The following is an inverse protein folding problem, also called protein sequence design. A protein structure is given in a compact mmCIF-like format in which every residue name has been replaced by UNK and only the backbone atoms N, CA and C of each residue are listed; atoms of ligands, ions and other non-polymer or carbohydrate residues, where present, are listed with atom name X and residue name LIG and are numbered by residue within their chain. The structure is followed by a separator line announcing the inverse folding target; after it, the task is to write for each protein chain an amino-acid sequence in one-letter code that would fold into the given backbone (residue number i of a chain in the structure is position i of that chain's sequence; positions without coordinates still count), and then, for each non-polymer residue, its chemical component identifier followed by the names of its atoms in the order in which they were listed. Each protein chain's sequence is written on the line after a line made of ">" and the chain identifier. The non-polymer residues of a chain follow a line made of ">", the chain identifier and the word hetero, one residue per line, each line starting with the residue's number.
data_IF_679838089153
#
_entry.id   IF_679838089153
#
_cell.length_a   1.000
_cell.length_b   1.000
_cell.length_c   1.000
_cell.angle_alpha   90.00
_cell.angle_beta   90.00
_cell.angle_gamma   90.00
#
_symmetry.space_group_name_H-M   'P 1'
#
loop_
_entity.id
_entity.type
_entity.pdbx_description
1 polymer ?
#
# COMPACT_ATOMS: atom_id res chain seq x y z
N UNK A 1 -56.22 6.34 0.02
CA UNK A 1 -56.28 7.51 0.53
C UNK A 1 -54.89 7.78 1.39
N UNK A 2 -53.92 7.78 0.15
CA UNK A 2 -52.50 9.14 0.55
C UNK A 2 -51.49 9.02 0.70
N UNK A 3 -50.88 9.04 -0.49
CA UNK A 3 -49.50 8.74 -0.55
C UNK A 3 -49.01 9.86 0.35
N UNK A 4 -47.33 9.54 0.71
CA UNK A 4 -46.51 10.51 0.91
C UNK A 4 -44.94 9.76 0.60
N UNK A 5 -44.70 10.60 -0.53
CA UNK A 5 -43.75 10.53 -1.38
C UNK A 5 -42.58 11.42 0.09
N UNK A 6 -41.30 10.86 -0.09
CA UNK A 6 -40.50 12.01 0.60
C UNK A 6 -38.71 11.44 -0.32
N UNK A 7 -38.37 11.77 -1.14
CA UNK A 7 -37.50 11.91 -1.98
C UNK A 7 -36.05 12.00 -1.05
N UNK A 8 -35.28 10.87 -0.41
CA UNK A 8 -34.05 11.60 -0.72
C UNK A 8 -33.09 10.93 -1.68
N UNK A 9 -33.11 11.58 -2.98
CA UNK A 9 -31.93 11.61 -3.93
C UNK A 9 -31.18 13.35 -3.77
N UNK A 10 -30.22 13.25 -2.85
CA UNK A 10 -29.44 14.62 -3.11
C UNK A 10 -28.20 14.19 -2.02
N UNK A 11 -27.10 13.08 -2.38
CA UNK A 11 -25.75 13.40 -1.64
C UNK A 11 -24.64 12.93 -2.82
N UNK A 12 -25.12 11.81 -3.23
CA UNK A 12 -24.34 10.85 -3.82
C UNK A 12 -23.61 11.38 -5.65
N UNK A 13 -24.44 12.83 -5.72
CA UNK A 13 -24.12 13.77 -6.97
C UNK A 13 -22.73 14.45 -6.75
N UNK A 14 -22.76 14.85 -5.58
CA UNK A 14 -21.51 16.18 -5.16
C UNK A 14 -20.39 15.39 -5.13
N UNK A 15 -20.31 14.58 -5.03
CA UNK A 15 -18.59 13.52 -4.76
C UNK A 15 -18.48 13.17 -6.18
N UNK A 16 -19.06 12.84 -7.04
CA UNK A 16 -19.19 11.91 -8.43
C UNK A 16 -18.91 13.75 -9.10
N UNK A 17 -19.66 14.85 -9.10
CA UNK A 17 -19.00 16.21 -9.43
C UNK A 17 -17.90 16.47 -9.34
N UNK A 18 -17.51 16.59 -7.72
CA UNK A 18 -16.34 17.03 -7.71
C UNK A 18 -14.41 16.36 -7.98
N UNK A 19 -15.31 14.80 -8.07
CA UNK A 19 -14.17 13.63 -8.61
C UNK A 19 -13.59 14.39 -9.83
N UNK A 20 -14.75 14.61 -11.16
CA UNK A 20 -14.70 14.90 -12.54
C UNK A 20 -14.55 16.49 -12.76
N UNK A 21 -14.70 17.19 -12.21
CA UNK A 21 -14.18 18.93 -11.81
C UNK A 21 -12.44 18.50 -11.35
N UNK A 22 -12.15 18.12 -10.51
CA UNK A 22 -10.78 18.54 -9.75
C UNK A 22 -10.11 17.39 -10.91
N UNK A 23 -9.77 16.56 -11.68
CA UNK A 23 -9.71 15.71 -12.79
C UNK A 23 -8.87 16.76 -13.67
N UNK A 24 -10.28 17.70 -14.01
CA UNK A 24 -10.39 18.96 -15.17
C UNK A 24 -9.49 19.92 -14.89
N UNK A 25 -9.70 20.34 -13.46
CA UNK A 25 -9.04 21.98 -13.31
C UNK A 25 -7.44 21.32 -13.08
N UNK A 26 -7.36 20.40 -12.68
CA UNK A 26 -5.48 20.28 -12.54
C UNK A 26 -5.20 20.42 -13.97
N UNK A 27 -5.80 19.52 -14.93
CA UNK A 27 -5.10 20.17 -15.90
C UNK A 27 -5.18 21.44 -16.76
N UNK A 28 -6.05 22.62 -15.86
CA UNK A 28 -6.03 23.94 -16.54
C UNK A 28 -5.23 24.98 -16.24
N UNK A 29 -4.03 24.72 -15.16
CA UNK A 29 -3.47 25.37 -14.76
C UNK A 29 -1.90 25.26 -15.24
N UNK A 30 -1.52 24.32 -15.98
CA UNK A 30 -0.57 24.06 -16.85
C UNK A 30 -0.52 24.55 -18.09
N UNK A 31 -0.20 25.66 -18.50
CA UNK A 31 -0.30 26.05 -20.18
C UNK A 31 -1.38 26.26 -21.08
N UNK A 32 -1.73 27.36 -21.26
CA UNK A 32 -2.45 27.81 -22.52
C UNK A 32 -1.37 27.33 -24.35
N UNK A 33 -1.85 26.06 -23.98
CA UNK A 33 -1.43 25.59 -25.38
C UNK A 33 -2.96 25.17 -25.67
N UNK A 34 -3.77 25.31 -26.92
CA UNK A 34 -4.97 25.14 -27.35
C UNK A 34 -4.64 23.58 -27.86
N UNK A 35 -5.30 22.43 -26.74
CA UNK A 35 -5.28 21.06 -27.68
C UNK A 35 -6.87 21.57 -28.34
N UNK A 36 -6.77 21.58 -29.26
CA UNK A 36 -7.83 21.58 -30.31
C UNK A 36 -7.99 19.88 -30.60
N UNK A 37 -8.96 19.66 -29.95
CA UNK A 37 -9.64 18.05 -30.52
C UNK A 37 -9.79 18.07 -31.96
N UNK A 38 -8.70 17.60 -32.79
CA UNK A 38 -8.74 18.12 -33.86
C UNK A 38 -9.48 16.24 -34.41
N UNK A 39 -10.92 16.34 -35.00
CA UNK A 39 -11.49 15.34 -35.54
C UNK A 39 -10.56 14.93 -36.65
N UNK A 40 -9.62 13.90 -36.40
CA UNK A 40 -9.31 13.26 -38.17
C UNK A 40 -9.93 12.57 -38.58
N UNK A 41 -10.38 12.96 -39.91
CA UNK A 41 -11.17 12.65 -41.21
C UNK A 41 -10.01 11.77 -41.62
N UNK A 42 -10.32 10.80 -41.67
CA UNK A 42 -9.44 9.88 -42.90
C UNK A 42 -7.93 9.93 -42.91
N UNK A 43 -7.03 9.03 -42.37
CA UNK A 43 -5.85 8.42 -43.28
C UNK A 43 -4.92 9.22 -43.96
N UNK A 44 -4.09 10.26 -42.70
CA UNK A 44 -2.87 10.59 -43.17
C UNK A 44 -2.04 9.55 -42.10
N UNK A 45 -1.46 8.75 -42.43
CA UNK A 45 0.07 7.76 -41.62
C UNK A 45 0.89 8.86 -42.30
N UNK A 46 1.49 9.51 -41.09
CA UNK A 46 2.93 10.47 -41.28
C UNK A 46 3.68 8.84 -41.03
N UNK A 47 4.90 9.39 -41.98
CA UNK A 47 5.98 8.47 -42.19
C UNK A 47 7.10 8.70 -40.86
N UNK A 48 7.42 9.91 -40.17
CA UNK A 48 7.51 10.34 -39.43
C UNK A 48 7.48 9.56 -38.11
N UNK A 49 8.89 9.32 -37.20
CA UNK A 49 8.87 8.69 -35.96
C UNK A 49 7.74 9.96 -34.77
N UNK A 50 6.39 9.52 -34.15
CA UNK A 50 5.86 10.81 -34.10
C UNK A 50 6.66 10.47 -32.35
N UNK A 51 6.96 11.81 -31.89
CA UNK A 51 7.52 11.92 -30.13
C UNK A 51 6.10 11.25 -29.45
N UNK A 52 6.23 9.84 -29.24
CA UNK A 52 5.29 9.39 -28.34
C UNK A 52 5.45 9.13 -26.53
N UNK A 53 6.26 10.20 -25.47
CA UNK A 53 6.22 10.77 -24.65
C UNK A 53 6.05 12.13 -24.58
N UNK A 54 5.47 12.63 -23.26
CA UNK A 54 5.17 14.25 -23.15
C UNK A 54 6.11 14.35 -21.61
N UNK A 55 7.05 15.29 -22.25
CA UNK A 55 7.89 15.63 -20.86
C UNK A 55 6.83 16.15 -19.32
N UNK A 56 6.58 15.80 -18.75
CA UNK A 56 6.28 16.13 -17.18
C UNK A 56 7.13 16.68 -16.26
N UNK A 57 6.85 17.95 -15.62
CA UNK A 57 7.84 18.11 -14.49
C UNK A 57 6.88 18.56 -13.25
N UNK A 58 6.91 17.91 -12.64
CA UNK A 58 6.22 18.19 -10.77
C UNK A 58 7.10 18.54 -9.85
N UNK A 59 6.66 19.30 -9.10
CA UNK A 59 7.54 19.72 -8.04
C UNK A 59 6.28 19.52 -6.64
N UNK A 60 6.72 18.77 -5.47
CA UNK A 60 6.23 18.21 -4.71
C UNK A 60 6.52 18.58 -3.30
N UNK A 61 6.13 18.66 -2.26
CA UNK A 61 6.57 18.43 -0.40
C UNK A 61 6.94 16.98 -1.12
N UNK A 62 6.20 15.98 -1.07
CA UNK A 62 6.48 14.41 -0.76
C UNK A 62 5.71 13.76 -1.87
N UNK A 63 7.09 12.76 -2.25
CA UNK A 63 6.23 11.53 -3.29
C UNK A 63 6.44 10.66 -2.76
N UNK A 64 5.35 9.74 -2.67
CA UNK A 64 5.05 8.58 -2.27
C UNK A 64 5.32 7.53 -3.43
N UNK A 65 6.41 6.26 -3.58
CA UNK A 65 6.58 5.61 -4.61
C UNK A 65 5.95 3.95 -4.30
N UNK A 66 5.04 3.88 -5.08
CA UNK A 66 3.81 2.56 -5.20
C UNK A 66 2.88 3.14 -4.09
N UNK A 67 1.65 3.02 -4.80
CA UNK A 67 0.22 2.72 -4.14
C UNK A 67 -0.49 1.54 -3.76
N UNK A 68 0.65 0.80 -2.98
CA UNK A 68 0.22 -0.10 -2.11
C UNK A 68 -0.38 -0.50 -0.58
N UNK A 69 -0.81 -1.12 -0.06
CA UNK A 69 -1.35 -1.22 1.61
C UNK A 69 -0.47 -0.36 2.39
N UNK A 70 0.78 0.02 2.37
CA UNK A 70 1.07 0.96 3.02
C UNK A 70 0.97 2.80 2.69
N UNK A 71 1.57 2.48 0.76
CA UNK A 71 1.36 3.57 0.11
C UNK A 71 0.26 4.66 -0.27
N UNK A 72 -1.04 3.82 -0.28
CA UNK A 72 -2.15 4.64 -0.13
C UNK A 72 -2.33 5.01 1.04
N UNK A 73 -2.27 4.68 2.18
CA UNK A 73 -2.22 5.42 3.82
C UNK A 73 -1.72 6.35 3.65
N UNK A 74 -0.31 6.21 3.38
CA UNK A 74 0.82 7.14 3.08
C UNK A 74 0.86 8.85 2.62
N UNK A 75 -0.04 8.15 1.37
CA UNK A 75 -0.66 8.95 0.63
C UNK A 75 -1.63 9.92 0.63
N UNK A 76 -2.76 9.59 1.67
CA UNK A 76 -3.77 10.22 2.14
C UNK A 76 -3.07 10.87 3.22
N UNK A 77 -2.45 10.26 4.34
CA UNK A 77 -1.62 10.98 5.23
C UNK A 77 -0.82 12.22 4.78
N UNK A 78 -0.18 12.25 4.19
CA UNK A 78 0.82 13.54 3.91
C UNK A 78 0.26 14.76 2.75
N UNK A 79 -1.32 14.14 2.40
CA UNK A 79 -2.54 15.03 2.07
C UNK A 79 -2.83 15.79 3.04
N UNK A 80 -3.56 15.08 3.84
CA UNK A 80 -4.20 15.59 5.26
C UNK A 80 -3.38 16.55 6.06
N UNK A 81 -2.02 15.81 6.00
CA UNK A 81 -0.60 16.60 6.79
C UNK A 81 -0.70 17.92 6.29
N UNK A 82 -1.31 18.79 4.70
CA UNK A 82 -1.54 20.14 3.98
C UNK A 82 0.21 19.58 3.22
N UNK A 83 0.69 18.73 2.58
CA UNK A 83 1.73 18.41 2.47
C UNK A 83 1.20 17.92 0.38
N UNK A 84 1.73 19.46 -0.68
CA UNK A 84 1.73 18.79 -1.97
C UNK A 84 2.42 17.65 -2.22
N UNK A 85 1.31 16.87 -2.34
CA UNK A 85 2.02 15.27 -2.29
C UNK A 85 1.68 14.02 -3.66
N UNK A 86 2.54 13.67 -4.86
CA UNK A 86 2.29 12.74 -5.50
C UNK A 86 2.26 11.60 -5.07
N UNK A 87 1.63 10.49 -5.24
CA UNK A 87 1.90 8.77 -5.42
C UNK A 87 1.92 8.71 -7.01
N UNK A 88 2.68 7.74 -7.15
CA UNK A 88 3.78 7.28 -8.20
C UNK A 88 2.44 5.53 -7.93
N UNK A 89 1.65 5.04 -8.97
CA UNK A 89 1.62 3.34 -9.11
C UNK A 89 1.43 2.97 -10.32
N UNK A 90 2.42 1.62 -10.51
CA UNK A 90 3.00 1.12 -11.46
C UNK A 90 1.31 0.03 -12.32
N UNK A 91 0.72 -0.13 -11.36
CA UNK A 91 -0.53 -0.61 -11.76
C UNK A 91 -1.52 0.20 -11.77
N UNK A 92 -2.82 0.31 -12.63
CA UNK A 92 -3.96 0.66 -12.59
C UNK A 92 -4.79 0.60 -11.37
N UNK A 93 -4.53 0.01 -10.17
CA UNK A 93 -5.20 0.02 -8.91
C UNK A 93 -4.22 0.54 -7.68
N UNK A 94 -5.02 1.05 -7.05
CA UNK A 94 -4.14 1.26 -5.08
C UNK A 94 -4.62 -0.01 -4.63
N UNK A 95 -4.15 -0.13 -3.56
CA UNK A 95 -3.99 -1.22 -2.71
C UNK A 95 -2.91 -2.35 -2.67
N UNK A 96 -2.32 -2.54 -3.75
CA UNK A 96 -1.43 -3.31 -3.90
C UNK A 96 -1.60 -4.89 -3.51
N UNK A 97 -1.22 -5.10 -2.55
CA UNK A 97 -1.36 -6.87 -1.74
C UNK A 97 -2.85 -6.91 -1.72
N UNK A 98 -3.66 -5.83 -0.97
CA UNK A 98 -4.88 -5.56 -0.64
C UNK A 98 -5.79 -5.98 -1.90
N UNK A 99 -5.63 -5.20 -2.85
CA UNK A 99 -6.83 -4.99 -4.43
C UNK A 99 -5.52 -6.37 -5.43
N UNK A 100 -4.51 -5.82 -5.81
CA UNK A 100 -4.37 -6.22 -6.96
C UNK A 100 -3.54 -7.92 -6.76
N UNK A 101 -3.22 -8.30 -5.75
CA UNK A 101 -2.68 -9.38 -5.10
C UNK A 101 -3.36 -10.25 -4.41
N UNK A 102 -5.39 -9.48 -4.27
CA UNK A 102 -6.07 -10.13 -3.49
C UNK A 102 -5.90 -10.33 -2.17
N UNK A 103 -5.46 -10.52 -1.05
CA UNK A 103 -5.07 -10.52 -0.17
C UNK A 103 -5.95 -9.30 0.47
N UNK A 104 -7.48 -10.12 0.37
CA UNK A 104 -8.47 -9.29 0.86
C UNK A 104 -8.82 -9.20 2.36
N UNK A 105 -7.87 -9.50 3.19
CA UNK A 105 -7.99 -9.83 4.70
C UNK A 105 -7.66 -9.01 5.70
N UNK A 106 -7.35 -7.84 5.36
CA UNK A 106 -6.39 -6.55 6.23
C UNK A 106 -6.71 -7.68 7.97
N UNK A 107 -5.42 -7.45 8.33
CA UNK A 107 -5.21 -7.67 9.67
C UNK A 107 -4.09 -7.67 10.49
N UNK A 108 -3.62 -7.56 11.87
CA UNK A 108 -4.75 -7.86 12.91
C UNK A 108 -4.88 -6.25 13.17
N UNK A 109 -5.88 -5.98 13.46
CA UNK A 109 -6.09 -4.33 13.64
C UNK A 109 -6.55 -4.55 15.56
N UNK A 110 -6.55 -5.79 16.10
CA UNK A 110 -6.69 -5.92 17.73
C UNK A 110 -6.00 -6.94 18.18
N UNK A 111 -5.40 -6.81 19.58
CA UNK A 111 -4.67 -7.78 20.28
C UNK A 111 -5.39 -7.92 21.81
N UNK A 112 -5.59 -8.90 21.85
CA UNK A 112 -5.58 -9.43 23.82
C UNK A 112 -7.26 -8.86 23.82
N UNK A 113 -8.34 -8.28 23.01
CA UNK A 113 -9.62 -7.96 23.03
C UNK A 113 -9.56 -6.36 23.26
N UNK A 114 -8.51 -5.83 22.53
CA UNK A 114 -8.28 -4.32 22.75
C UNK A 114 -8.06 -3.83 21.02
N UNK A 115 -8.29 -2.77 20.12
CA UNK A 115 -8.11 -2.53 19.05
C UNK A 115 -7.14 -1.80 19.14
N UNK A 116 -5.56 -1.81 18.78
CA UNK A 116 -4.35 -1.54 18.91
C UNK A 116 -3.66 -1.08 17.74
N UNK A 117 -4.19 -0.73 16.39
CA UNK A 117 -4.26 -0.27 15.12
C UNK A 117 -5.36 0.51 14.88
N UNK A 118 -5.16 1.44 14.45
CA UNK A 118 -6.66 2.49 14.04
C UNK A 118 -6.32 3.68 13.14
N UNK A 119 -6.87 4.92 12.91
CA UNK A 119 -6.66 5.89 11.74
C UNK A 119 -7.17 5.47 10.73
N UNK A 120 -6.16 6.45 9.27
CA UNK A 120 -6.96 5.86 7.81
C UNK A 120 -6.67 5.07 7.17
N UNK A 121 -6.09 4.06 7.52
CA UNK A 121 -6.11 1.75 7.43
C UNK A 121 -7.06 1.65 7.85
N UNK A 122 -7.81 1.97 9.37
CA UNK A 122 -8.70 1.24 9.71
C UNK A 122 -10.02 2.01 9.15
N UNK A 123 -10.04 3.19 8.98
CA UNK A 123 -11.48 4.36 8.12
C UNK A 123 -12.01 3.39 6.82
N UNK A 124 -10.64 3.68 5.99
CA UNK A 124 -11.18 2.76 4.57
C UNK A 124 -11.47 1.31 4.80
N UNK A 125 -10.79 0.44 5.86
CA UNK A 125 -11.52 -1.00 6.03
C UNK A 125 -12.65 -0.96 6.18
N UNK A 126 -12.86 0.03 7.30
CA UNK A 126 -14.40 -0.02 7.80
C UNK A 126 -15.42 0.53 6.82
N UNK A 127 -15.14 1.32 6.18
CA UNK A 127 -15.97 1.88 5.47
C UNK A 127 -16.00 0.86 4.04
N UNK A 128 -15.18 0.36 3.69
CA UNK A 128 -15.57 -0.80 2.62
C UNK A 128 -16.35 -1.95 3.04
N UNK A 129 -15.84 -1.96 4.24
CA UNK A 129 -17.23 -3.14 5.13
C UNK A 129 -18.37 -2.51 4.75
N UNK A 130 -18.70 -1.61 5.33
CA UNK A 130 -19.79 -1.06 5.48
C UNK A 130 -20.39 -0.87 4.10
N UNK A 131 -20.10 -0.56 3.48
CA UNK A 131 -20.25 -0.29 2.07
C UNK A 131 -20.80 -1.46 1.06
N UNK A 132 -19.92 -2.55 1.55
CA UNK A 132 -20.14 -3.94 0.85
C UNK A 132 -21.52 -4.67 1.64
N UNK A 133 -21.94 -3.93 2.70
CA UNK A 133 -23.04 -4.19 3.18
C UNK A 133 -22.02 -5.92 4.25
N UNK A 134 -21.37 -5.44 4.57
CA UNK A 134 -20.30 -6.21 5.52
C UNK A 134 -20.73 -6.16 6.99
N UNK A 135 -19.85 -7.20 7.98
CA UNK A 135 -19.67 -7.14 9.30
C UNK A 135 -18.32 -6.67 10.27
N UNK A 136 -18.10 -5.79 10.97
CA UNK A 136 -16.83 -5.94 11.53
C UNK A 136 -16.84 -6.96 12.72
N UNK A 137 -15.87 -7.18 12.77
CA UNK A 137 -15.42 -8.47 14.28
C UNK A 137 -15.62 -7.64 15.21
N UNK A 138 -16.08 -8.26 16.21
CA UNK A 138 -16.11 -7.74 17.55
C UNK A 138 -14.70 -7.62 18.15
N UNK A 139 -13.77 -6.57 18.24
CA UNK A 139 -12.72 -7.16 18.94
C UNK A 139 -12.33 -6.88 20.55
N UNK A 140 -13.66 -7.19 21.20
CA UNK A 140 -13.60 -7.30 22.55
C UNK A 140 -13.17 -8.78 22.61
N UNK A 141 -13.93 -9.69 21.98
CA UNK A 141 -13.72 -10.87 22.02
C UNK A 141 -12.34 -11.24 21.50
N UNK A 142 -11.48 -12.62 21.89
CA UNK A 142 -10.61 -12.87 22.73
C UNK A 142 -10.71 -13.98 21.38
N UNK A 143 -10.36 -14.21 19.89
CA UNK A 143 -10.74 -15.43 19.28
C UNK A 143 -9.43 -16.46 19.40
N UNK A 144 -9.87 -17.79 19.62
CA UNK A 144 -9.28 -18.79 19.59
C UNK A 144 -8.09 -19.18 18.72
N UNK A 145 -8.22 -18.59 17.57
CA UNK A 145 -7.19 -18.49 16.07
C UNK A 145 -7.33 -17.00 16.09
N UNK A 146 -6.29 -16.76 15.33
CA UNK A 146 -6.00 -15.00 15.13
C UNK A 146 -6.91 -14.57 14.10
N UNK A 147 -6.95 -15.60 12.89
CA UNK A 147 -7.67 -15.45 11.49
C UNK A 147 -8.85 -15.73 11.84
N UNK A 148 -9.81 -15.58 12.51
CA UNK A 148 -11.25 -15.11 12.91
C UNK A 148 -11.55 -13.09 13.41
N UNK A 149 -10.74 -12.91 13.94
CA UNK A 149 -10.61 -11.30 13.94
C UNK A 149 -10.65 -11.11 12.51
N UNK A 150 -9.40 -11.28 11.58
CA UNK A 150 -9.58 -10.73 10.08
C UNK A 150 -10.77 -10.40 9.72
N UNK A 151 -10.68 -8.86 9.34
CA UNK A 151 -11.42 -8.24 8.31
C UNK A 151 -11.58 -9.14 7.41
N UNK A 152 -12.48 -8.80 6.52
CA UNK A 152 -12.83 -9.10 4.95
C UNK A 152 -13.19 -8.37 3.93
N UNK A 153 -12.71 -7.87 3.31
CA UNK A 153 -13.14 -6.53 2.51
C UNK A 153 -13.05 -7.19 1.39
N UNK A 154 -14.05 -6.21 0.78
CA UNK A 154 -14.37 -6.24 -1.31
C UNK A 154 -13.31 -5.63 -1.69
N UNK A 155 -12.40 -6.05 -2.11
CA UNK A 155 -11.10 -5.52 -2.71
C UNK A 155 -11.61 -4.42 -4.25
N UNK A 156 -12.63 -4.38 -4.69
CA UNK A 156 -12.91 -3.57 -5.72
C UNK A 156 -13.58 -2.26 -5.24
N UNK A 157 -14.34 -2.43 -4.17
CA UNK A 157 -14.73 -1.37 -3.26
C UNK A 157 -13.72 -0.46 -2.36
N UNK A 158 -12.71 -1.26 -1.88
CA UNK A 158 -11.64 -0.78 -1.53
C UNK A 158 -10.91 -0.08 -2.17
N UNK A 159 -10.59 -0.52 -3.31
CA UNK A 159 -9.46 0.38 -4.36
C UNK A 159 -10.04 1.64 -4.87
N UNK A 160 -11.51 2.05 -5.12
CA UNK A 160 -12.47 2.97 -5.33
C UNK A 160 -12.12 4.09 -4.12
N UNK A 161 -12.33 3.63 -2.78
CA UNK A 161 -12.31 4.16 -2.03
C UNK A 161 -11.07 5.16 -1.68
N UNK A 162 -9.82 3.83 -1.96
CA UNK A 162 -8.73 4.45 -1.62
C UNK A 162 -8.08 5.83 -2.78
N UNK A 163 -9.13 5.40 -3.50
CA UNK A 163 -8.94 7.06 -4.98
C UNK A 163 -9.55 7.90 -4.56
N UNK A 164 -10.72 7.81 -4.06
CA UNK A 164 -11.47 8.80 -3.61
C UNK A 164 -10.63 9.50 -2.43
N UNK A 165 -10.11 8.65 -1.10
CA UNK A 165 -10.03 9.50 -0.02
C UNK A 165 -8.38 10.09 -0.85
N UNK A 166 -7.38 9.78 -1.73
CA UNK A 166 -6.35 10.43 -1.91
C UNK A 166 -6.73 11.60 -2.29
N UNK A 167 -7.92 11.73 -3.37
CA UNK A 167 -8.29 13.12 -4.14
C UNK A 167 -8.43 14.04 -2.94
N UNK A 168 -9.42 13.50 -1.99
CA UNK A 168 -10.12 14.46 -1.18
C UNK A 168 -9.01 14.77 -0.28
N UNK A 169 -7.56 13.97 0.03
CA UNK A 169 -6.62 14.60 0.63
C UNK A 169 -6.00 16.09 -0.21
N UNK A 170 -6.30 16.54 -1.87
CA UNK A 170 -5.37 16.69 -2.29
C UNK A 170 -4.35 16.13 -2.69
N UNK A 171 -4.12 14.66 -2.94
CA UNK A 171 -3.20 13.89 -3.41
C UNK A 171 -3.47 13.41 -5.19
N UNK A 172 -2.01 14.54 -5.86
CA UNK A 172 -1.89 13.75 -7.35
C UNK A 172 -1.52 12.25 -7.22
N UNK A 173 -2.49 11.38 -8.13
CA UNK A 173 -2.14 9.98 -8.27
C UNK A 173 -1.70 9.55 -9.57
N UNK A 174 -0.39 9.00 -9.92
CA UNK A 174 0.17 9.03 -11.45
C UNK A 174 -0.05 7.43 -11.64
N UNK A 175 -1.13 7.07 -12.23
CA UNK A 175 -1.41 5.26 -12.51
C UNK A 175 -0.24 5.12 -13.75
N UNK A 176 0.33 4.03 -13.66
CA UNK A 176 1.28 3.34 -14.86
C UNK A 176 2.30 3.82 -14.71
N UNK A 177 3.05 4.74 -13.98
CA UNK A 177 4.09 5.18 -13.67
C UNK A 177 5.00 4.67 -12.63
N UNK A 178 6.28 4.40 -13.11
CA UNK A 178 7.47 4.07 -11.75
C UNK A 178 9.01 4.60 -12.24
N UNK A 179 9.46 5.13 -11.43
CA UNK A 179 11.23 5.56 -11.09
C UNK A 179 12.08 5.06 -12.06
N UNK A 180 12.65 5.43 -12.33
CA UNK A 180 13.55 4.92 -13.44
C UNK A 180 14.79 5.15 -12.65
N UNK A 181 15.17 6.52 -11.95
CA UNK A 181 16.50 6.70 -11.42
C UNK A 181 15.79 7.83 -10.36
N UNK A 182 16.99 8.62 -9.36
CA UNK A 182 16.55 9.07 -8.18
C UNK A 182 17.91 9.62 -8.13
N UNK A 183 18.19 11.31 -8.18
CA UNK A 183 19.82 11.92 -7.81
C UNK A 183 19.29 12.82 -6.41
N UNK A 184 20.16 12.92 -5.35
CA UNK A 184 20.03 14.24 -4.52
C UNK A 184 20.41 15.58 -5.21
N UNK A 185 19.23 16.56 -4.26
CA UNK A 185 19.45 17.62 -4.20
C UNK A 185 19.76 18.55 -3.41
N UNK A 186 20.07 19.72 -3.59
CA UNK A 186 20.28 20.54 -2.40
C UNK A 186 19.43 20.69 -1.24
N UNK A 187 18.12 20.19 -1.38
CA UNK A 187 17.01 20.53 -1.24
C UNK A 187 15.98 19.08 -1.22
N UNK A 188 16.28 18.02 -1.62
CA UNK A 188 15.61 17.12 -1.37
C UNK A 188 15.86 15.74 -2.66
N UNK A 189 15.11 15.73 -3.74
CA UNK A 189 15.37 14.71 -4.65
C UNK A 189 14.79 15.29 -5.58
N UNK A 190 15.44 14.61 -7.36
CA UNK A 190 14.69 14.45 -8.78
C UNK A 190 14.94 13.09 -8.86
N UNK A 191 13.89 12.34 -8.84
CA UNK A 191 13.20 11.43 -9.56
C UNK A 191 12.87 11.59 -11.50
N UNK A 192 13.22 10.51 -11.67
CA UNK A 192 12.77 10.17 -13.62
C UNK A 192 12.17 9.32 -13.59
N UNK A 193 10.87 9.60 -13.97
CA UNK A 193 9.90 8.52 -13.50
C UNK A 193 9.17 8.53 -15.76
N UNK A 194 9.10 6.97 -15.73
CA UNK A 194 7.79 6.55 -17.04
C UNK A 194 7.06 5.95 -16.68
N UNK A 195 6.24 6.46 -17.88
CA UNK A 195 4.75 6.06 -18.11
C UNK A 195 4.39 5.46 -19.17
N UNK A 196 3.23 5.41 -19.89
CA UNK A 196 2.78 4.80 -21.06
C UNK A 196 2.51 6.49 -21.69
N UNK A 197 3.57 6.71 -22.82
CA UNK A 197 3.67 8.27 -23.40
C UNK A 197 4.06 8.93 -22.48
N UNK A 198 4.42 8.70 -21.45
CA UNK A 198 5.09 10.32 -20.53
C UNK A 198 6.08 9.64 -19.59
N UNK A 199 7.39 11.03 -20.08
CA UNK A 199 8.40 11.31 -18.79
C UNK A 199 8.00 12.13 -18.11
N UNK A 200 8.28 11.57 -16.74
CA UNK A 200 7.96 12.29 -15.44
C UNK A 200 9.24 13.21 -14.30
N UNK A 201 9.55 14.05 -14.73
CA UNK A 201 10.91 14.46 -13.81
C UNK A 201 9.91 14.98 -12.70
N UNK A 202 10.14 14.59 -11.35
CA UNK A 202 9.39 14.81 -10.22
C UNK A 202 11.02 15.47 -9.07
N UNK A 203 10.37 17.20 -9.01
CA UNK A 203 11.43 17.38 -7.90
C UNK A 203 10.88 17.05 -6.51
N UNK A 204 10.94 16.84 -5.61
CA UNK A 204 10.72 16.44 -3.99
C UNK A 204 11.49 16.54 -2.66
N UNK A 205 10.82 17.21 -1.68
CA UNK A 205 11.86 17.37 -0.41
C UNK A 205 12.18 16.05 0.38
N UNK A 206 11.09 15.18 -0.13
CA UNK A 206 11.49 13.96 0.83
C UNK A 206 10.62 12.93 -0.06
N UNK A 207 10.74 11.63 0.15
CA UNK A 207 10.64 10.52 -0.50
C UNK A 207 10.40 9.60 0.51
N UNK A 208 8.73 9.04 0.34
CA UNK A 208 8.53 7.73 1.16
C UNK A 208 8.06 6.67 -0.08
N UNK A 209 9.37 5.60 0.01
CA UNK A 209 9.29 4.35 -0.42
C UNK A 209 8.26 3.34 0.15
N UNK A 210 7.53 3.25 -0.66
CA UNK A 210 5.97 1.99 -0.60
C UNK A 210 6.36 0.71 -1.33
N UNK A 211 7.17 0.93 -2.55
CA UNK A 211 7.36 -0.20 -3.09
C UNK A 211 7.27 -1.70 -2.74
N UNK A 212 7.42 -1.87 -1.44
CA UNK A 212 7.53 -2.77 -1.17
C UNK A 212 8.76 -4.19 -1.26
N UNK A 213 9.66 -3.57 -1.94
CA UNK A 213 11.24 -3.98 -2.20
C UNK A 213 11.95 -3.05 -1.77
N UNK A 214 11.76 -1.83 -1.37
CA UNK A 214 12.62 -0.88 -1.18
C UNK A 214 13.09 -0.18 -2.58
N UNK A 215 12.70 -0.60 -3.70
CA UNK A 215 13.03 -0.25 -4.59
C UNK A 215 13.74 0.71 -5.31
N UNK A 216 13.55 2.52 -4.16
CA UNK A 216 13.99 3.36 -4.07
C UNK A 216 14.91 3.73 -3.57
N UNK A 217 14.92 2.95 -2.11
CA UNK A 217 16.11 2.67 -1.43
C UNK A 217 17.49 2.31 -2.24
N UNK A 218 16.91 0.76 -3.04
CA UNK A 218 17.96 -0.12 -3.73
C UNK A 218 18.66 1.43 -4.87
N UNK A 219 18.07 1.97 -5.52
CA UNK A 219 18.43 3.06 -6.73
C UNK A 219 19.01 4.13 -6.34
N UNK A 220 19.02 4.82 -5.19
CA UNK A 220 19.99 5.35 -4.39
C UNK A 220 21.17 5.07 -3.21
N UNK A 221 21.43 3.84 -3.77
CA UNK A 221 22.43 2.67 -3.59
C UNK A 221 23.11 2.62 -2.00
N UNK A 222 21.85 2.77 -1.42
CA UNK A 222 21.62 2.24 0.06
C UNK A 222 21.26 1.03 0.62
N UNK A 223 22.28 0.60 1.53
CA UNK A 223 22.08 -0.86 1.74
C UNK A 223 20.49 -2.19 2.15
N UNK A 224 20.44 -2.68 1.10
CA UNK A 224 19.34 -3.76 1.58
C UNK A 224 19.86 -4.56 1.75
N UNK A 225 18.73 -5.99 2.67
CA UNK A 225 19.15 -7.03 3.00
C UNK A 225 17.93 -8.13 2.17
N UNK A 226 18.29 -9.17 2.08
CA UNK A 226 17.00 -10.36 1.49
C UNK A 226 17.49 -11.59 1.66
N UNK A 227 17.36 -12.57 2.13
CA UNK A 227 17.66 -14.29 2.20
C UNK A 227 17.87 -14.76 0.66
N UNK A 228 18.29 -15.52 0.47
CA UNK A 228 18.83 -16.20 -0.61
C UNK A 228 17.54 -17.62 -1.17
N UNK A 229 16.41 -17.43 -0.25
CA UNK A 229 15.51 -18.58 -0.47
C UNK A 229 14.31 -18.23 0.04
N UNK A 230 13.48 -16.89 -1.09
CA UNK A 230 12.06 -16.58 -0.58
C UNK A 230 11.10 -17.58 0.07
N UNK A 231 10.11 -17.26 1.15
CA UNK A 231 9.07 -17.06 0.92
C UNK A 231 8.17 -17.63 -0.24
N UNK A 232 7.25 -18.41 -0.17
CA UNK A 232 6.48 -18.98 -1.57
C UNK A 232 5.53 -18.17 -1.56
N UNK A 233 5.43 -17.47 -2.82
CA UNK A 233 4.43 -16.61 -3.30
C UNK A 233 2.71 -17.45 -2.94
N UNK A 234 1.76 -16.27 -3.02
CA UNK A 234 0.65 -16.55 -3.47
C UNK A 234 0.02 -16.69 -4.65
N UNK A 235 -1.19 -17.55 -5.34
CA UNK A 235 -2.10 -17.17 -6.13
C UNK A 235 -3.17 -17.09 -5.96
N UNK A 236 -4.07 -15.88 -6.13
CA UNK A 236 -5.57 -16.02 -5.39
C UNK A 236 -6.32 -16.13 -6.79
N UNK A 237 -7.36 -17.11 -6.43
CA UNK A 237 -8.42 -17.27 -7.24
C UNK A 237 -10.13 -17.85 -6.99
N UNK A 238 -10.69 -17.18 -7.68
CA UNK A 238 -12.25 -17.85 -7.18
C UNK A 238 -13.03 -18.92 -8.41
N UNK A 239 -13.18 -20.42 -7.58
CA UNK A 239 -13.78 -21.16 -8.16
C UNK A 239 -15.45 -21.50 -7.46
N UNK A 240 -16.25 -20.94 -8.79
CA UNK A 240 -17.66 -21.20 -8.51
C UNK A 240 -18.35 -20.39 -7.73
N UNK A 241 -19.39 -19.93 -7.74
CA UNK A 241 -20.82 -18.82 -6.80
C UNK A 241 -21.11 -18.21 -7.81
N UNK A 242 -22.04 -17.36 -7.13
CA UNK A 242 -22.69 -15.97 -8.01
C UNK A 242 -22.19 -14.57 -7.62
N UNK A 243 -21.26 -14.86 -6.28
CA UNK A 243 -20.82 -13.55 -5.89
C UNK A 243 -19.30 -13.54 -5.73
N UNK A 244 -18.40 -12.40 -6.44
CA UNK A 244 -17.15 -12.53 -6.20
C UNK A 244 -16.37 -12.39 -4.84
N UNK A 245 -17.10 -11.97 -4.33
CA UNK A 245 -16.30 -11.85 -2.84
C UNK A 245 -16.79 -12.76 -1.31
N UNK A 246 -16.35 -13.40 -1.52
CA UNK A 246 -16.28 -14.47 -0.33
C UNK A 246 -15.28 -15.66 0.41
N UNK A 247 -14.90 -15.48 1.45
CA UNK A 247 -13.63 -16.33 1.75
C UNK A 247 -14.34 -17.68 1.21
N UNK A 248 -15.41 -18.28 1.58
CA UNK A 248 -15.01 -19.91 1.27
C UNK A 248 -15.37 -19.85 -0.16
N UNK A 249 -15.02 -19.23 -0.92
CA UNK A 249 -14.82 -19.57 -2.60
C UNK A 249 -13.05 -19.37 -2.82
N UNK A 250 -12.40 -18.04 -2.23
CA UNK A 250 -11.13 -18.06 -2.53
C UNK A 250 -10.58 -19.09 -2.29
N UNK A 251 -9.48 -19.58 -3.15
CA UNK A 251 -8.34 -20.73 -3.13
C UNK A 251 -7.35 -19.58 -3.07
N UNK A 252 -6.17 -20.32 -3.01
CA UNK A 252 -5.16 -19.64 -2.72
C UNK A 252 -4.34 -21.11 -3.77
N UNK A 253 -3.14 -21.48 -3.88
CA UNK A 253 -1.89 -21.78 -4.58
C UNK A 253 -0.22 -21.46 -4.26
N UNK A 254 0.38 -21.69 -3.44
CA UNK A 254 1.63 -21.34 -3.27
C UNK A 254 2.55 -21.49 -4.46
N UNK A 255 3.07 -20.34 -5.31
CA UNK A 255 4.44 -20.35 -5.73
C UNK A 255 5.69 -20.05 -5.42
N UNK A 256 6.01 -20.91 -5.19
CA UNK A 256 7.74 -22.10 -4.79
C UNK A 256 8.59 -20.96 -5.53
N UNK A 257 9.78 -20.09 -5.23
CA UNK A 257 10.54 -19.75 -5.46
C UNK A 257 10.28 -18.67 -6.23
N UNK A 258 8.71 -17.76 -5.56
CA UNK A 258 8.04 -16.53 -6.20
C UNK A 258 9.03 -15.09 -5.95
N UNK A 259 9.78 -14.25 -6.29
CA UNK A 259 10.48 -13.46 -6.35
C UNK A 259 9.93 -12.18 -6.76
N UNK A 260 10.17 -11.07 -6.47
CA UNK A 260 9.49 -9.85 -6.75
C UNK A 260 10.58 -8.52 -7.08
N UNK A 261 11.74 -8.98 -6.83
CA UNK A 261 12.82 -7.90 -6.97
C UNK A 261 13.19 -7.50 -8.54
N UNK A 262 12.52 -8.00 -10.00
CA UNK A 262 13.19 -7.61 -10.49
C UNK A 262 11.21 -7.92 -11.50
N UNK A 263 11.45 -7.42 -12.96
CA UNK A 263 10.01 -7.63 -13.45
C UNK A 263 9.98 -8.79 -14.42
N UNK A 264 11.58 -9.74 -14.84
CA UNK A 264 11.48 -10.67 -15.11
C UNK A 264 10.55 -11.91 -14.28
N UNK A 265 11.85 -12.02 -13.12
CA UNK A 265 11.18 -12.69 -11.65
C UNK A 265 9.62 -12.49 -11.62
N UNK A 266 9.08 -11.37 -11.42
CA UNK A 266 7.71 -11.70 -11.15
C UNK A 266 7.06 -12.07 -12.32
N UNK A 267 7.21 -11.98 -13.76
CA UNK A 267 6.61 -12.75 -14.62
C UNK A 267 6.82 -14.12 -14.57
N UNK A 268 7.96 -14.78 -14.56
CA UNK A 268 8.25 -15.97 -14.00
C UNK A 268 7.09 -16.72 -13.36
N UNK A 269 7.45 -15.93 -11.99
CA UNK A 269 6.11 -16.32 -10.65
C UNK A 269 4.86 -15.97 -11.17
N UNK A 270 3.97 -14.80 -11.73
CA UNK A 270 3.16 -15.10 -12.57
C UNK A 270 2.48 -16.25 -13.24
N UNK A 271 3.80 -16.34 -14.32
CA UNK A 271 3.32 -17.76 -15.35
C UNK A 271 2.97 -18.89 -14.48
N UNK A 272 3.86 -19.32 -13.45
CA UNK A 272 3.54 -20.35 -13.27
C UNK A 272 2.59 -20.83 -11.99
N UNK A 273 2.07 -19.46 -11.23
CA UNK A 273 0.91 -18.86 -10.96
C UNK A 273 -0.31 -20.38 -11.37
N UNK A 274 -0.41 -19.00 -12.50
CA UNK A 274 -1.54 -18.78 -13.62
C UNK A 274 -1.71 -20.47 -14.21
N UNK A 275 -0.38 -21.02 -14.63
CA UNK A 275 -0.52 -22.34 -14.86
C UNK A 275 -0.70 -23.62 -13.60
N UNK A 276 -0.55 -23.35 -12.39
CA UNK A 276 -0.98 -24.14 -11.67
C UNK A 276 -2.36 -24.28 -11.25
N UNK A 277 -2.96 -22.46 -11.89
CA UNK A 277 -4.57 -22.43 -11.90
C UNK A 277 -4.74 -23.09 -12.72
N UNK A 278 -4.46 -23.08 -14.01
CA UNK A 278 -5.11 -24.26 -15.19
C UNK A 278 -5.04 -25.51 -15.10
N UNK A 279 -4.31 -25.93 -14.89
CA UNK A 279 -3.87 -27.46 -14.12
C UNK A 279 -5.16 -27.86 -13.37
N UNK A 280 -5.07 -27.05 -12.33
CA UNK A 280 -6.52 -27.41 -10.97
C UNK A 280 -7.92 -26.77 -12.11
N UNK A 281 -8.06 -26.48 -12.76
CA UNK A 281 -9.44 -26.05 -13.77
C UNK A 281 -9.36 -27.34 -14.58
N UNK A 282 -8.26 -27.94 -15.70
CA UNK A 282 -8.55 -29.12 -16.44
C UNK A 282 -8.34 -30.66 -15.14
N UNK A 283 -8.11 -30.38 -14.01
CA UNK A 283 -8.42 -31.51 -12.96
C UNK A 283 -9.86 -31.67 -12.73
N UNK A 284 -10.73 -30.29 -12.77
CA UNK A 284 -11.53 -30.23 -12.53
C UNK A 284 -13.09 -30.45 -13.76
N UNK A 285 -12.60 -31.02 -14.68
CA UNK A 285 -13.31 -31.12 -15.94
C UNK A 285 -14.38 -30.29 -16.13
N UNK A 286 -14.60 -29.11 -15.98
CA UNK A 286 -16.49 -28.32 -16.22
C UNK A 286 -16.65 -27.68 -14.88
N UNK A 287 -16.26 -29.30 -13.81
CA UNK A 287 -17.46 -28.88 -12.51
C UNK A 287 -16.85 -27.75 -11.95
N UNK A 288 -16.05 -26.73 -11.81
CA UNK A 288 -15.58 -25.67 -11.36
C UNK A 288 -15.55 -24.53 -12.69
N UNK A 289 -15.92 -23.94 -12.35
CA UNK A 289 -15.87 -21.85 -12.98
C UNK A 289 -14.75 -21.34 -12.43
N UNK A 290 -14.00 -20.73 -13.40
CA UNK A 290 -13.04 -19.60 -13.01
C UNK A 290 -13.98 -18.26 -12.54
N UNK A 291 -14.14 -17.84 -11.44
CA UNK A 291 -14.88 -16.53 -11.86
C UNK A 291 -14.27 -15.00 -11.76
N UNK A 292 -13.20 -15.46 -10.58
CA UNK A 292 -12.03 -14.24 -10.29
C UNK A 292 -10.64 -15.04 -10.88
N UNK A 293 -9.54 -14.16 -10.60
CA UNK A 293 -8.26 -14.30 -11.11
C UNK A 293 -7.75 -13.61 -10.55
N UNK A 294 -6.68 -13.30 -9.83
CA UNK A 294 -6.19 -11.87 -9.48
C UNK A 294 -4.37 -11.12 -10.52
N UNK A 295 -4.76 -10.75 -11.06
CA UNK A 295 -3.88 -9.76 -11.75
C UNK A 295 -2.34 -10.25 -11.46
N UNK A 296 -1.79 -10.28 -10.20
CA UNK A 296 -0.73 -10.45 -9.58
C UNK A 296 -0.67 -11.21 -8.55
N UNK A 297 0.74 -12.30 -8.75
CA UNK A 297 1.07 -12.76 -7.15
C UNK A 297 1.04 -12.17 -5.88
N UNK A 298 0.73 -12.86 -5.11
CA UNK A 298 1.57 -12.14 -3.56
C UNK A 298 2.57 -12.74 -3.27
N UNK A 299 3.70 -11.79 -3.19
CA UNK A 299 4.74 -11.52 -2.59
C UNK A 299 4.60 -11.28 -1.05
N UNK A 300 5.53 -12.54 -0.37
CA UNK A 300 5.51 -12.42 1.13
C UNK A 300 6.67 -11.86 1.60
N UNK A 301 7.71 -11.87 0.67
CA UNK A 301 9.29 -10.87 0.80
C UNK A 301 9.56 -10.77 -0.89
N UNK A 302 10.58 -9.49 0.06
CA UNK A 302 11.88 -9.37 -1.17
C UNK A 302 12.62 -8.49 -0.41
N UNK A 303 13.21 -7.27 -0.87
CA UNK A 303 14.22 -6.75 -0.07
C UNK A 303 13.70 -5.72 1.12
N UNK A 304 14.50 -5.73 2.54
CA UNK A 304 14.28 -4.90 3.33
C UNK A 304 15.31 -3.90 3.39
N UNK A 305 15.29 -2.72 4.00
CA UNK A 305 15.95 -2.02 4.53
C UNK A 305 17.11 -2.24 5.23
N UNK A 306 17.71 -1.93 5.00
CA UNK A 306 18.93 -1.99 6.60
C UNK A 306 19.06 -0.54 7.02
N UNK A 307 18.20 -0.23 8.18
CA UNK A 307 17.72 0.78 8.52
C UNK A 307 18.43 1.72 9.63
N UNK A 308 18.52 2.22 10.72
CA UNK A 308 19.06 3.33 11.48
C UNK A 308 18.73 2.13 13.11
N UNK A 309 17.78 1.15 12.98
CA UNK A 309 17.62 -0.03 13.85
C UNK A 309 16.67 -1.17 12.95
N UNK A 310 17.46 -2.05 13.35
CA UNK A 310 16.98 -3.39 12.59
C UNK A 310 15.68 -4.27 13.75
N UNK A 311 14.69 -4.77 13.34
CA UNK A 311 14.03 -5.39 14.55
C UNK A 311 14.11 -6.35 14.49
N UNK A 312 14.26 -7.17 15.57
CA UNK A 312 14.73 -9.21 15.49
C UNK A 312 13.26 -8.77 15.91
N UNK A 313 13.27 -11.15 16.22
CA UNK A 313 12.73 -11.75 16.24
C UNK A 313 12.36 -11.94 17.76
N UNK A 314 13.47 -11.32 18.83
CA UNK A 314 13.32 -11.26 20.28
C UNK A 314 12.49 -9.79 21.04
N UNK A 315 12.71 -8.68 20.11
CA UNK A 315 12.55 -7.79 20.18
C UNK A 315 10.80 -7.58 19.95
N UNK A 316 10.19 -8.26 18.85
CA UNK A 316 9.32 -8.30 18.42
C UNK A 316 8.30 -9.37 19.30
N UNK A 317 8.63 -10.62 19.95
CA UNK A 317 7.89 -11.73 20.83
C UNK A 317 8.75 -11.02 21.95
N UNK A 318 9.21 -10.81 22.45
CA UNK A 318 8.99 -10.06 23.61
C UNK A 318 7.99 -8.65 24.18
N UNK A 319 7.35 -8.10 22.80
CA UNK A 319 7.08 -6.61 22.92
C UNK A 319 7.59 -5.24 23.20
N UNK A 320 8.77 -5.63 22.90
CA UNK A 320 9.99 -4.59 23.18
C UNK A 320 9.05 -3.11 23.11
N UNK A 321 9.27 -2.01 23.90
CA UNK A 321 8.74 -0.77 23.59
C UNK A 321 10.06 0.14 23.00
N UNK A 322 10.37 0.22 22.40
CA UNK A 322 11.10 1.36 21.71
C UNK A 322 11.39 3.13 21.97
N UNK A 323 11.69 3.60 22.23
CA UNK A 323 11.30 5.41 22.70
C UNK A 323 11.08 5.91 21.81
N UNK A 324 11.45 5.66 20.23
CA UNK A 324 11.02 6.38 19.26
C UNK A 324 9.57 5.64 18.74
N UNK A 325 8.99 4.47 18.78
CA UNK A 325 8.17 4.12 18.55
C UNK A 325 6.59 4.11 18.21
N UNK A 326 6.41 4.65 16.69
CA UNK A 326 5.72 4.89 16.02
C UNK A 326 4.07 4.35 15.75
N UNK A 327 3.90 3.29 16.04
CA UNK A 327 2.93 2.93 15.50
C UNK A 327 3.33 1.26 16.69
N UNK A 328 1.80 0.60 16.76
CA UNK A 328 1.54 -0.99 17.30
C UNK A 328 1.80 -1.79 15.72
N UNK A 329 2.04 -3.06 16.09
CA UNK A 329 2.32 -4.28 15.42
C UNK A 329 1.39 -5.22 16.17
N UNK A 330 0.61 -6.58 15.86
CA UNK A 330 0.26 -7.53 15.88
C UNK A 330 0.01 -8.41 15.05
N UNK A 331 0.78 -9.66 14.96
CA UNK A 331 0.34 -11.16 14.44
C UNK A 331 1.52 -12.10 14.65
N UNK A 332 1.14 -13.64 14.79
CA UNK A 332 1.93 -14.82 14.78
C UNK A 332 2.89 -14.70 14.24
N UNK A 333 4.50 -14.83 14.61
CA UNK A 333 5.36 -15.04 13.51
C UNK A 333 4.84 -16.32 12.51
N UNK A 334 4.87 -15.77 11.48
CA UNK A 334 3.96 -16.17 10.33
C UNK A 334 4.87 -16.85 8.94
N UNK A 335 6.50 -17.50 9.27
CA UNK A 335 6.94 -17.81 8.65
C UNK A 335 6.58 -18.61 7.25
N UNK A 336 6.50 -19.21 6.23
CA UNK A 336 5.96 -19.64 5.11
C UNK A 336 7.33 -20.67 4.56
N UNK A 337 7.21 -22.11 4.53
CA UNK A 337 8.26 -22.63 3.70
C UNK A 337 7.82 -23.34 3.11
N UNK A 338 8.41 -23.90 2.10
CA UNK A 338 8.07 -25.27 1.11
C UNK A 338 7.53 -26.47 1.87
N UNK A 339 7.39 -26.61 3.08
CA UNK A 339 6.73 -27.58 4.06
C UNK A 339 5.39 -26.82 4.84
N UNK A 340 5.35 -25.89 4.44
CA UNK A 340 4.14 -25.39 4.75
C UNK A 340 4.28 -24.33 5.86
N UNK A 341 3.05 -23.73 6.76
CA UNK A 341 3.48 -22.81 7.64
C UNK A 341 2.94 -23.42 9.04
N UNK A 342 3.95 -22.67 10.12
CA UNK A 342 3.35 -23.47 11.63
C UNK A 342 3.51 -21.66 12.06
N UNK A 343 2.48 -20.81 12.28
CA UNK A 343 2.47 -19.79 13.01
C UNK A 343 2.97 -19.81 14.48
N UNK A 344 3.85 -19.22 15.15
CA UNK A 344 3.57 -19.71 16.43
C UNK A 344 3.42 -17.89 17.32
N UNK A 345 2.09 -17.98 17.92
CA UNK A 345 1.48 -16.87 18.16
C UNK A 345 2.65 -16.40 19.54
N UNK A 346 2.32 -14.84 19.92
CA UNK A 346 3.01 -13.96 20.89
C UNK A 346 2.00 -14.44 22.24
N UNK A 347 3.27 -14.18 22.91
CA UNK A 347 2.15 -14.39 24.39
C UNK A 347 1.30 -13.54 24.76
N UNK A 348 0.71 -14.28 25.89
CA UNK A 348 -0.43 -13.36 25.77
C UNK A 348 -0.38 -11.78 26.96
N UNK A 349 -1.04 -11.02 26.35
CA UNK A 349 -0.40 -9.68 26.63
C UNK A 349 0.44 -8.70 26.15
N UNK A 350 1.08 -9.57 24.87
CA UNK A 350 2.21 -9.02 23.90
C UNK A 350 1.84 -7.90 23.13
N UNK A 351 2.38 -6.73 22.91
CA UNK A 351 1.88 -6.09 22.03
C UNK A 351 3.22 -5.15 21.14
N UNK A 352 4.02 -5.86 20.67
CA UNK A 352 5.27 -5.17 19.52
C UNK A 352 4.83 -3.64 19.17
N UNK A 353 6.02 -3.00 19.50
CA UNK A 353 6.25 -1.28 18.68
C UNK A 353 6.87 -1.58 17.37
N UNK A 354 7.02 -0.62 16.55
CA UNK A 354 7.63 0.09 15.59
C UNK A 354 8.46 1.21 15.86
N UNK A 355 9.69 0.83 16.03
CA UNK A 355 10.35 2.25 16.02
C UNK A 355 10.59 3.34 14.62
N UNK A 356 10.41 4.57 14.77
CA UNK A 356 10.52 5.19 13.60
C UNK A 356 11.97 4.89 12.76
N UNK A 357 13.12 4.73 14.22
CA UNK A 357 14.69 4.52 13.38
C UNK A 357 14.18 2.78 12.07
N UNK A 358 13.47 2.16 12.75
CA UNK A 358 13.18 0.88 11.69
C UNK A 358 13.16 1.43 10.07
N UNK A 359 12.43 2.18 10.20
CA UNK A 359 11.94 2.97 8.32
C UNK A 359 13.31 4.12 7.68
N UNK A 360 13.54 4.48 8.39
CA UNK A 360 14.63 5.32 7.97
C UNK A 360 15.85 4.21 7.11
N UNK A 361 16.74 4.28 6.45
CA UNK A 361 17.96 3.57 5.68
C UNK A 361 18.85 4.55 6.12
N UNK A 362 19.77 2.91 6.90
CA UNK A 362 20.50 3.51 8.08
C UNK A 362 21.54 5.00 6.44
N UNK A 363 22.02 6.14 7.63
CA UNK A 363 22.51 7.05 7.05
C UNK A 363 21.75 8.34 5.74
N UNK A 364 21.29 7.61 5.55
CA UNK A 364 19.73 8.60 4.84
C UNK A 364 19.14 9.74 5.16
N UNK A 365 19.29 10.56 4.33
CA UNK A 365 18.56 12.09 4.16
C UNK A 365 17.17 12.36 3.59
N UNK A 366 15.87 12.82 3.92
CA UNK A 366 14.74 13.02 3.54
C UNK A 366 14.54 11.42 2.61
N UNK A 367 14.62 10.18 2.96
CA UNK A 367 13.72 9.09 2.32
C UNK A 367 13.34 8.41 3.94
N UNK A 368 11.77 8.10 3.70
CA UNK A 368 11.66 7.06 4.74
C UNK A 368 11.33 5.99 4.31
N UNK A 369 10.82 4.45 4.63
CA UNK A 369 10.33 3.48 3.82
C UNK A 369 9.23 2.95 4.74
N UNK A 370 7.99 2.85 4.15
CA UNK A 370 6.75 1.94 4.96
C UNK A 370 6.39 0.73 4.18
N UNK A 371 5.67 -0.52 4.98
CA UNK A 371 5.13 -1.61 4.45
C UNK A 371 6.47 -2.56 4.72
N UNK A 372 5.97 -3.79 3.92
CA UNK A 372 6.97 -4.70 4.42
C UNK A 372 8.56 -4.95 4.21
N UNK A 373 9.29 -3.78 3.72
CA UNK A 373 10.48 -3.78 3.34
C UNK A 373 11.18 -3.17 4.75
N UNK A 374 10.50 -2.52 5.64
CA UNK A 374 11.01 -2.27 6.76
C UNK A 374 12.35 -2.98 7.51
N UNK A 375 12.99 -2.38 8.23
CA UNK A 375 14.79 -2.89 8.84
C UNK A 375 13.82 -4.16 9.93
N UNK A 376 14.37 -5.14 9.46
CA UNK A 376 13.63 -6.08 10.59
C UNK A 376 14.65 -7.55 10.17
N UNK A 377 14.63 -8.32 11.37
CA UNK A 377 15.14 -9.76 11.08
C UNK A 377 13.72 -10.70 10.20
N UNK A 378 14.24 -11.85 9.16
CA UNK A 378 13.30 -12.42 8.40
C UNK A 378 12.16 -12.88 9.64
N UNK A 379 12.26 -13.02 10.41
CA UNK A 379 11.53 -13.66 11.60
C UNK A 379 10.69 -12.44 11.98
N UNK A 380 10.95 -11.95 12.59
CA UNK A 380 10.39 -10.34 12.94
C UNK A 380 9.53 -9.86 11.66
N UNK A 381 9.88 -9.86 10.73
CA UNK A 381 9.09 -9.48 9.50
C UNK A 381 7.93 -10.69 8.69
N UNK A 382 8.27 -11.93 9.04
CA UNK A 382 7.04 -12.46 8.93
C UNK A 382 5.23 -12.12 9.57
N UNK A 383 5.84 -11.28 11.22
CA UNK A 383 4.65 -11.06 11.72
C UNK A 383 4.52 -9.02 11.52
N UNK A 384 5.68 -8.52 11.17
CA UNK A 384 5.09 -6.93 10.80
C UNK A 384 5.06 -6.91 9.39
N UNK A 385 5.16 -7.85 8.47
CA UNK A 385 4.83 -7.20 7.39
C UNK A 385 2.96 -7.04 6.64
N UNK A 386 2.46 -7.46 7.47
CA UNK A 386 1.04 -8.10 7.56
C UNK A 386 0.45 -6.97 7.25
N UNK A 387 -1.25 -6.67 7.04
CA UNK A 387 -1.47 -4.92 6.28
C UNK A 387 -1.72 -4.31 7.36
N UNK A 388 -2.13 -4.59 8.42
CA UNK A 388 -2.68 -3.67 8.96
C UNK A 388 -1.29 -2.89 9.71
N UNK A 389 -0.54 -3.51 9.94
CA UNK A 389 0.70 -2.95 10.87
C UNK A 389 1.69 -1.70 9.17
N UNK A 390 1.27 -2.65 8.22
CA UNK A 390 1.60 -2.04 6.65
C UNK A 390 1.21 -0.62 6.81
N UNK A 391 -0.32 -0.61 7.14
CA UNK A 391 -1.06 0.87 7.05
C UNK A 391 -0.34 1.42 8.07
N UNK A 392 -0.64 1.06 9.46
CA UNK A 392 -0.17 2.36 10.49
C UNK A 392 1.55 2.79 9.98
N UNK A 393 2.37 2.16 9.46
CA UNK A 393 3.79 2.37 8.91
C UNK A 393 3.67 3.22 7.99
N UNK A 394 2.71 3.23 7.18
CA UNK A 394 2.59 4.46 5.69
C UNK A 394 1.73 5.48 6.63
N UNK A 395 0.82 5.12 7.56
CA UNK A 395 0.39 6.43 8.00
C UNK A 395 1.46 7.28 8.86
N UNK A 396 2.27 6.65 10.01
CA UNK A 396 3.49 6.92 10.40
C UNK A 396 4.41 7.58 9.71
N UNK A 397 4.47 6.89 8.80
CA UNK A 397 5.81 7.56 7.80
C UNK A 397 5.68 8.94 7.20
N UNK A 398 4.19 8.72 6.70
CA UNK A 398 4.12 10.17 6.10
C UNK A 398 3.96 11.39 7.00
N UNK A 399 3.02 10.95 8.15
CA UNK A 399 3.03 12.10 8.95
C UNK A 399 4.68 12.60 9.35
N UNK A 400 5.36 11.86 9.66
CA UNK A 400 7.24 12.13 9.53
C UNK A 400 7.49 13.30 8.59
N UNK A 401 7.36 12.82 6.91
CA UNK A 401 7.89 13.49 6.00
C UNK A 401 7.32 14.43 5.84
N UNK A 402 5.61 14.79 6.09
CA UNK A 402 5.23 15.56 5.85
C UNK A 402 6.02 16.96 6.99
N UNK A 403 5.96 16.65 7.85
CA UNK A 403 6.64 17.42 8.90
C UNK A 403 7.99 17.61 8.90
N UNK A 404 8.81 16.60 8.31
CA UNK A 404 10.26 17.28 8.20
C UNK A 404 10.09 17.91 6.77
N UNK A 405 9.02 17.86 5.84
CA UNK A 405 9.43 18.89 4.12
C UNK A 405 9.08 19.98 4.87
N UNK A 406 7.96 20.08 5.91
CA UNK A 406 7.71 21.96 6.44
C UNK A 406 8.55 22.30 7.41
N UNK A 407 9.48 21.59 7.74
CA UNK A 407 9.99 21.86 8.72
C UNK A 407 12.02 22.28 8.62
N UNK A 408 11.76 21.51 6.99
CA UNK A 408 12.95 21.18 6.20
C UNK A 408 14.23 21.13 7.33
N UNK A 409 13.79 19.94 7.46
CA UNK A 409 14.65 18.66 8.59
C UNK A 409 14.73 17.12 7.92
N UNK A 410 15.52 16.45 8.34
CA UNK A 410 15.85 14.96 8.16
C UNK A 410 14.29 14.42 8.77
N UNK A 411 13.72 13.42 8.14
CA UNK A 411 12.82 12.40 9.43
C UNK A 411 13.35 12.18 10.37
N UNK A 412 14.58 11.71 10.87
CA UNK A 412 15.02 11.26 12.53
C UNK A 412 15.27 12.80 13.02
N UNK A 413 15.54 14.00 12.79
CA UNK A 413 15.37 15.13 13.22
C UNK A 413 13.87 15.53 13.71
N UNK A 414 12.94 15.14 13.02
CA UNK A 414 11.23 15.40 13.50
C UNK A 414 10.94 15.07 14.71
N UNK A 415 10.38 16.26 15.79
CA UNK A 415 10.18 15.72 17.46
C UNK A 415 9.20 14.76 17.08
N UNK A 416 9.68 13.49 17.95
CA UNK A 416 8.57 12.46 18.01
C UNK A 416 7.25 12.92 18.53
N UNK A 417 6.88 14.03 19.61
CA UNK A 417 5.18 14.22 20.23
C UNK A 417 5.00 14.93 18.97
N UNK A 418 5.64 15.47 17.68
CA UNK A 418 4.78 16.06 16.81
C UNK A 418 4.09 15.05 15.74
N UNK A 419 5.23 14.14 15.43
CA UNK A 419 4.37 12.66 14.79
C UNK A 419 3.33 11.97 15.56
N UNK A 420 3.41 12.07 16.85
CA UNK A 420 2.28 11.64 17.23
C UNK A 420 1.40 12.00 17.43
N UNK A 421 1.12 13.23 17.67
CA UNK A 421 0.22 14.70 17.72
C UNK A 421 -0.78 14.72 16.42
N UNK A 422 0.26 14.48 15.42
CA UNK A 422 -0.54 14.41 14.07
C UNK A 422 -1.06 13.20 13.83
N UNK A 423 -0.63 12.00 14.28
CA UNK A 423 -0.93 10.74 14.20
C UNK A 423 -2.63 10.57 14.98
N UNK A 424 -2.31 11.17 16.33
CA UNK A 424 -4.09 11.06 16.84
C UNK A 424 -4.69 11.63 16.19
N UNK A 425 -4.40 13.09 15.71
CA UNK A 425 -5.64 14.08 14.79
C UNK A 425 -5.85 13.31 14.06
N UNK A 426 -5.40 12.40 13.01
CA UNK A 426 -5.94 11.19 12.51
C UNK A 426 -6.31 10.21 12.69
N UNK A 427 -6.55 9.92 13.85
CA UNK A 427 -6.92 8.79 14.67
C UNK A 427 -6.55 7.39 14.88
N UNK A 428 -5.21 7.92 14.55
CA UNK A 428 -3.90 6.74 15.10
C UNK A 428 -4.14 6.15 16.35
N UNK A 429 -3.80 5.12 17.10
CA UNK A 429 -4.22 4.97 18.00
C UNK A 429 -1.74 4.82 18.18
N UNK A 430 -1.65 5.59 19.60
CA UNK A 430 -0.17 6.20 20.03
C UNK A 430 0.77 4.73 20.42
N UNK A 431 1.38 4.37 20.40
CA UNK A 431 1.96 3.23 21.67
C UNK A 431 1.91 3.96 22.81
N UNK A 432 1.90 2.98 23.58
CA UNK A 432 2.01 3.45 24.72
C UNK A 432 0.77 4.70 25.87
N UNK A 433 0.11 4.89 25.21
CA UNK A 433 -1.05 5.55 25.46
C UNK A 433 -2.59 4.31 25.84
N UNK A 434 -2.97 4.72 26.92
CA UNK A 434 -3.77 4.01 27.71
C UNK A 434 -5.40 3.89 26.73
#
# INVERSE_FOLDING_TARGET
>A
MEENNHSDNNDLSTGRRKFIQYGIASMAIASTTHVALARRDGTNVSSEPEELATDLTTDVDVVVVGGGTAGTVAAIQAGRAGAKTLLLERSGQLGGMTTVGGVCYPGLFDAWGKQIIAGIGWELVKESVELDGGTLPNFAKVPKAHHHNQVTINQFVYSILAEEKCVDAGVEIAYHEFIQAAKATPTGWELNCAGFGTNRRVRCKQIIDCTGGAEVVGLLGYKRMREDETQPGSYLFQLGGEHPVGRKQLHQIYVHGADSTNSRTVTEAKLAGRNLVLKKLRQAKGKKRLMHLQPEPGFRESYRIVGETVITVNDYTSGRKFDDAICNAFYPVDLHTKNGVRPKPLKPGTVPTIPLRSLIPKGSKNIIVAGRCLSSDRLANSGLRVQAPCMAMGQAAAATAALAAKKKVTPLDVPLAEIHQLLAKHDAIIPGEK
#
